data_IF_375818089051
#
_entry.id   IF_375818089051
#
_cell.length_a   1.000
_cell.length_b   1.000
_cell.length_c   1.000
_cell.angle_alpha   90.00
_cell.angle_beta   90.00
_cell.angle_gamma   90.00
#
_symmetry.space_group_name_H-M   'P 1'
#
loop_
_entity.id
_entity.type
_entity.pdbx_description
1 polymer ?
#
# COMPACT_ATOMS: atom_id res chain seq x y z
N UNK A 1 -9.38 -23.25 18.55
CA UNK A 1 -9.00 -22.13 18.39
C UNK A 1 -9.79 -21.29 19.56
N UNK A 2 -9.33 -20.15 20.02
CA UNK A 2 -9.84 -19.35 20.69
C UNK A 2 -11.38 -18.83 19.43
N UNK A 3 -12.72 -18.61 20.38
CA UNK A 3 -13.74 -18.31 19.64
C UNK A 3 -14.48 -16.91 19.63
N UNK A 4 -13.65 -15.75 19.04
CA UNK A 4 -13.82 -14.51 19.04
C UNK A 4 -14.79 -13.90 18.51
N UNK A 5 -15.86 -13.55 18.86
CA UNK A 5 -17.39 -13.02 18.41
C UNK A 5 -16.93 -11.74 17.41
N UNK A 6 -16.58 -10.69 18.06
CA UNK A 6 -16.27 -9.44 17.58
C UNK A 6 -14.69 -8.78 17.41
N UNK A 7 -14.26 -8.40 16.49
CA UNK A 7 -13.04 -8.32 16.30
C UNK A 7 -12.84 -6.70 15.92
N UNK A 8 -11.82 -6.61 15.90
CA UNK A 8 -12.01 -4.29 15.87
C UNK A 8 -10.27 -4.89 15.38
N UNK A 9 -10.24 -4.87 13.95
CA UNK A 9 -9.01 -4.35 12.99
C UNK A 9 -8.69 -3.00 12.92
N UNK A 10 -6.74 -2.51 13.81
CA UNK A 10 -6.43 -1.01 13.80
C UNK A 10 -5.51 -1.37 12.77
N UNK A 11 -5.61 -0.22 11.65
CA UNK A 11 -4.76 -0.07 10.58
C UNK A 11 -4.72 1.24 10.16
N UNK A 12 -3.68 1.67 9.36
CA UNK A 12 -3.21 2.42 8.98
C UNK A 12 -4.16 3.23 8.14
N UNK A 13 -4.23 4.49 7.89
CA UNK A 13 -5.26 4.92 6.72
C UNK A 13 -4.52 4.83 5.48
N UNK A 14 -5.01 4.90 4.42
CA UNK A 14 -4.55 5.32 2.84
C UNK A 14 -4.51 3.73 2.27
N UNK A 15 -5.03 4.04 0.63
CA UNK A 15 -5.17 2.60 -0.20
C UNK A 15 -4.38 1.83 -0.22
N UNK A 16 -3.02 1.97 -0.03
CA UNK A 16 -1.80 0.77 -0.56
C UNK A 16 -2.27 0.14 1.05
N UNK A 17 -2.18 0.54 1.74
CA UNK A 17 -2.38 -0.33 2.76
C UNK A 17 -3.93 -0.64 2.94
N UNK A 18 -4.59 -0.81 2.46
CA UNK A 18 -6.26 -1.05 2.59
C UNK A 18 -5.75 -2.31 1.51
N UNK A 19 -5.21 -2.17 0.64
CA UNK A 19 -5.34 -3.31 -0.54
C UNK A 19 -4.33 -4.32 0.31
N UNK A 20 -3.44 -4.23 0.26
CA UNK A 20 -2.36 -5.01 1.08
C UNK A 20 -2.89 -5.67 2.07
N UNK A 21 -3.76 -5.26 3.01
CA UNK A 21 -4.30 -6.49 4.01
C UNK A 21 -5.34 -7.09 3.63
N UNK A 22 -6.22 -6.53 2.74
CA UNK A 22 -7.41 -7.22 2.36
C UNK A 22 -7.28 -8.75 2.04
N UNK A 23 -6.17 -9.82 1.46
CA UNK A 23 -6.10 -11.10 1.42
C UNK A 23 -5.90 -11.48 3.23
N UNK A 24 -5.34 -10.85 4.00
CA UNK A 24 -5.07 -11.30 5.15
C UNK A 24 -6.91 -11.47 5.85
N UNK A 25 -7.54 -10.44 5.77
CA UNK A 25 -8.70 -10.19 6.00
C UNK A 25 -9.71 -11.32 5.43
N UNK A 26 -9.42 -12.06 4.24
CA UNK A 26 -9.79 -12.97 3.42
C UNK A 26 -9.85 -14.29 4.11
N UNK A 27 -8.36 -14.13 4.60
CA UNK A 27 -8.02 -16.03 5.13
C UNK A 27 -8.58 -16.09 6.16
N UNK A 28 -8.87 -14.61 7.08
CA UNK A 28 -9.58 -14.32 8.52
C UNK A 28 -10.66 -14.74 8.78
N UNK A 29 -11.77 -14.56 7.68
CA UNK A 29 -13.10 -14.67 7.78
C UNK A 29 -13.35 -16.38 6.99
N UNK A 30 -12.48 -16.30 6.39
CA UNK A 30 -12.57 -18.09 6.25
C UNK A 30 -12.11 -18.76 7.86
N UNK A 31 -11.06 -18.66 8.30
CA UNK A 31 -10.81 -19.19 9.78
C UNK A 31 -11.97 -19.06 10.72
N UNK A 32 -12.32 -17.82 11.21
CA UNK A 32 -13.26 -17.12 11.74
C UNK A 32 -14.56 -16.90 11.18
N UNK A 33 -15.23 -18.11 10.32
CA UNK A 33 -16.51 -17.84 9.99
C UNK A 33 -17.98 -17.37 10.49
N UNK A 34 -17.77 -16.90 11.12
CA UNK A 34 -19.26 -16.27 12.56
C UNK A 34 -18.62 -14.81 13.18
N UNK A 35 -17.20 -15.05 13.01
CA UNK A 35 -16.58 -13.74 13.59
C UNK A 35 -17.12 -12.31 12.81
N UNK A 36 -17.70 -11.63 13.87
CA UNK A 36 -18.49 -10.12 12.85
C UNK A 36 -16.93 -9.44 13.15
N UNK A 37 -16.18 -8.47 12.79
CA UNK A 37 -15.67 -7.35 12.59
C UNK A 37 -15.59 -5.60 12.48
N UNK A 38 -15.13 -4.89 12.88
CA UNK A 38 -14.65 -3.41 12.59
C UNK A 38 -13.15 -3.27 11.77
N UNK A 39 -13.36 -2.05 11.84
CA UNK A 39 -11.44 -1.76 10.78
C UNK A 39 -11.79 -0.49 11.20
N UNK A 40 -10.94 0.51 11.56
CA UNK A 40 -10.19 1.57 11.25
C UNK A 40 -10.61 2.05 9.92
N UNK A 41 -10.56 3.21 10.06
CA UNK A 41 -11.75 4.07 8.98
C UNK A 41 -10.37 3.81 7.81
N UNK A 42 -10.86 3.78 6.47
CA UNK A 42 -9.76 3.37 5.76
C UNK A 42 -10.49 3.30 4.50
N UNK A 43 -9.98 3.67 3.45
CA UNK A 43 -10.69 4.46 1.58
C UNK A 43 -10.79 3.10 0.94
N UNK A 44 -10.61 1.67 1.27
CA UNK A 44 -10.40 0.97 0.66
C UNK A 44 -12.08 0.35 1.15
N UNK A 45 -11.79 0.09 2.48
CA UNK A 45 -13.09 -0.56 3.25
C UNK A 45 -14.18 0.62 3.46
N UNK A 46 -14.09 1.56 3.51
CA UNK A 46 -15.20 2.39 3.02
C UNK A 46 -15.93 2.36 1.23
N UNK A 47 -15.06 2.06 0.60
CA UNK A 47 -15.78 2.16 -0.84
C UNK A 47 -16.91 0.89 -0.74
N UNK A 48 -17.76 0.49 -1.04
CA UNK A 48 -18.90 -0.59 -0.93
C UNK A 48 -18.40 -1.59 -2.58
N UNK A 49 -17.81 -1.17 -3.15
CA UNK A 49 -17.27 -1.73 -4.37
C UNK A 49 -16.18 -2.69 -3.81
N UNK A 50 -14.93 -2.16 -3.57
CA UNK A 50 -14.15 -2.85 -2.84
C UNK A 50 -14.26 -3.79 -1.67
N UNK A 51 -15.02 -3.22 -1.24
CA UNK A 51 -15.46 -4.68 -0.27
C UNK A 51 -16.12 -5.72 -1.15
N UNK A 52 -17.20 -5.45 -1.55
CA UNK A 52 -17.78 -6.19 -2.60
C UNK A 52 -17.04 -7.27 -3.33
N UNK A 53 -15.78 -7.00 -3.78
CA UNK A 53 -14.97 -7.11 -4.75
C UNK A 53 -13.91 -8.40 -3.84
N UNK A 54 -13.69 -7.59 -2.91
CA UNK A 54 -12.90 -8.49 -1.64
C UNK A 54 -13.65 -9.80 -1.38
N UNK A 55 -15.13 -9.53 -1.27
CA UNK A 55 -15.74 -10.69 -0.70
C UNK A 55 -15.87 -10.87 1.04
N UNK A 56 -15.63 -9.51 1.48
CA UNK A 56 -15.75 -9.30 2.92
C UNK A 56 -17.10 -9.06 3.12
N UNK A 57 -17.82 -10.48 4.18
CA UNK A 57 -19.05 -10.74 4.26
C UNK A 57 -19.26 -10.02 5.94
N UNK A 58 -18.43 -9.86 6.82
CA UNK A 58 -18.26 -10.15 8.28
C UNK A 58 -18.03 -8.73 8.27
N UNK A 59 -17.32 -7.50 7.77
CA UNK A 59 -16.92 -6.38 7.72
C UNK A 59 -18.56 -5.90 8.55
N UNK A 60 -18.50 -4.93 9.41
CA UNK A 60 -19.93 -4.48 10.44
C UNK A 60 -19.31 -3.19 10.21
N UNK A 61 -18.57 -2.08 9.67
CA UNK A 61 -18.76 -0.83 10.26
C UNK A 61 -16.87 -0.52 10.27
N UNK A 62 -17.03 0.48 11.34
CA UNK A 62 -15.40 1.47 10.99
C UNK A 62 -15.27 2.09 12.68
N UNK A 63 -14.61 2.43 13.31
CA UNK A 63 -14.08 2.63 14.23
C UNK A 63 -14.12 4.28 14.36
N UNK A 64 -13.82 4.78 15.70
CA UNK A 64 -14.07 6.10 15.87
C UNK A 64 -12.84 6.57 15.48
N UNK A 65 -12.07 6.08 15.65
CA UNK A 65 -10.26 6.52 15.08
C UNK A 65 -9.94 6.20 14.32
N UNK A 66 -10.03 7.57 13.88
CA UNK A 66 -9.28 8.44 12.41
C UNK A 66 -7.80 8.60 13.09
N UNK A 67 -6.76 7.84 12.30
CA UNK A 67 -5.33 8.05 12.68
C UNK A 67 -4.51 8.11 13.29
N UNK A 68 -3.53 8.18 13.02
CA UNK A 68 -1.74 8.09 13.89
C UNK A 68 -1.74 7.91 14.98
N UNK A 69 -2.75 8.65 16.41
CA UNK A 69 -2.18 8.56 17.43
C UNK A 69 -3.29 8.24 18.57
N UNK A 70 -3.06 7.65 19.49
CA UNK A 70 -4.48 7.55 20.19
C UNK A 70 -4.58 8.37 21.68
N UNK A 71 -4.33 9.26 21.23
CA UNK A 71 -4.91 10.81 22.10
C UNK A 71 -5.50 9.78 23.26
N UNK A 72 -5.34 10.61 25.05
CA UNK A 72 -6.13 10.41 26.15
C UNK A 72 -7.29 11.37 25.35
N UNK A 73 -7.38 12.35 24.98
CA UNK A 73 -8.73 12.63 25.04
C UNK A 73 -9.99 12.01 24.01
N UNK A 74 -9.40 10.91 23.51
CA UNK A 74 -10.36 9.94 22.15
C UNK A 74 -10.60 8.63 23.13
N UNK A 75 -9.94 8.45 24.10
CA UNK A 75 -9.78 6.80 25.30
C UNK A 75 -11.36 6.79 25.74
N UNK A 76 -12.03 7.81 26.14
CA UNK A 76 -13.69 7.28 26.82
C UNK A 76 -14.46 6.77 24.64
N UNK A 77 -14.08 7.48 24.06
CA UNK A 77 -14.48 7.07 23.02
C UNK A 77 -14.57 5.85 22.61
N UNK A 78 -13.42 5.84 22.77
CA UNK A 78 -12.74 4.31 22.03
C UNK A 78 -13.22 2.97 23.11
N UNK A 79 -13.50 3.29 24.47
CA UNK A 79 -13.82 2.91 25.61
C UNK A 79 -15.19 2.15 25.06
N UNK A 80 -15.86 3.01 24.82
CA UNK A 80 -17.33 3.05 24.66
C UNK A 80 -17.71 2.81 23.47
N UNK A 81 -17.01 2.46 22.38
CA UNK A 81 -16.66 1.66 20.97
C UNK A 81 -16.63 0.22 21.53
N UNK A 82 -15.56 0.05 22.17
CA UNK A 82 -15.47 -1.54 22.85
C UNK A 82 -16.54 -1.66 23.46
N UNK A 83 -16.65 -1.11 24.19
CA UNK A 83 -17.87 -1.83 25.17
C UNK A 83 -19.52 -2.08 24.18
N UNK A 84 -19.89 -0.94 23.67
CA UNK A 84 -20.94 -1.01 22.85
C UNK A 84 -21.16 -1.91 21.65
N UNK A 85 -19.75 -2.26 21.40
CA UNK A 85 -19.81 -3.36 19.99
C UNK A 85 -19.54 -4.23 20.86
N UNK A 86 -19.01 -4.72 22.11
CA UNK A 86 -18.35 -5.96 22.48
C UNK A 86 -17.10 -6.66 22.03
N UNK A 87 -16.83 -5.99 21.67
CA UNK A 87 -15.25 -6.43 21.09
C UNK A 87 -14.30 -7.41 21.79
N UNK A 88 -13.95 -8.30 21.57
CA UNK A 88 -13.47 -9.37 22.66
C UNK A 88 -11.89 -9.55 21.98
N UNK A 89 -11.34 -8.98 20.69
CA UNK A 89 -10.24 -9.14 19.90
C UNK A 89 -9.67 -8.21 19.42
N UNK A 90 -8.67 -7.19 19.46
CA UNK A 90 -8.30 -6.45 18.88
C UNK A 90 -6.86 -6.69 18.09
N UNK A 91 -7.00 -6.44 16.82
CA UNK A 91 -5.77 -7.28 15.84
C UNK A 91 -5.19 -5.37 15.63
N UNK A 92 -4.05 -5.38 15.95
CA UNK A 92 -2.96 -4.13 15.31
C UNK A 92 -1.85 -4.26 14.52
N UNK A 93 -2.52 -3.82 12.97
CA UNK A 93 -1.58 -3.99 11.84
C UNK A 93 -0.72 -2.99 11.68
N UNK A 94 -0.40 -2.53 12.65
CA UNK A 94 0.41 -0.95 12.07
C UNK A 94 1.50 -1.71 12.55
N UNK A 95 2.71 -1.43 11.85
CA UNK A 95 4.29 -1.61 11.91
C UNK A 95 4.83 -0.60 12.75
N UNK A 96 4.41 -0.20 13.97
CA UNK A 96 5.11 0.87 14.97
C UNK A 96 5.78 -0.05 16.29
N UNK A 97 6.80 0.12 16.11
CA UNK A 97 7.46 -0.07 17.09
C UNK A 97 7.04 0.64 18.98
N UNK A 98 7.79 0.18 20.06
CA UNK A 98 7.48 1.14 21.27
C UNK A 98 8.05 2.59 20.87
N UNK A 99 9.06 2.44 20.01
CA UNK A 99 10.40 3.94 19.60
C UNK A 99 9.05 5.14 19.50
N UNK A 100 7.71 4.67 18.64
CA UNK A 100 7.09 5.49 18.06
C UNK A 100 5.52 5.00 18.34
N UNK A 101 5.27 5.72 19.55
CA UNK A 101 4.42 5.13 20.59
C UNK A 101 3.69 6.22 20.02
N UNK A 102 2.07 5.72 19.47
CA UNK A 102 1.45 6.66 19.29
C UNK A 102 0.65 6.88 19.87
N UNK A 103 0.84 6.60 21.16
CA UNK A 103 -0.26 6.29 22.62
C UNK A 103 -0.56 5.00 22.28
N UNK A 104 -0.95 4.14 21.84
CA UNK A 104 -1.27 2.80 21.35
C UNK A 104 -0.93 2.17 23.12
N UNK A 105 0.20 2.11 22.73
CA UNK A 105 0.45 0.70 24.01
C UNK A 105 0.06 1.32 25.60
N UNK A 106 0.18 2.98 25.68
CA UNK A 106 -0.29 2.93 26.89
C UNK A 106 -2.26 3.06 27.18
N UNK A 107 -2.44 3.42 25.84
CA UNK A 107 -3.62 3.10 25.89
C UNK A 107 -4.77 1.56 26.03
N UNK A 108 -3.46 0.98 25.23
CA UNK A 108 -3.78 -0.81 26.06
C UNK A 108 -3.63 -1.42 27.07
N UNK A 109 -2.51 -0.62 27.78
CA UNK A 109 -2.67 -0.54 29.02
C UNK A 109 -4.00 -0.61 29.89
N UNK A 110 -4.08 0.71 29.36
CA UNK A 110 -5.58 1.26 30.19
C UNK A 110 -7.19 0.40 29.65
N UNK A 111 -7.03 0.02 28.78
CA UNK A 111 -8.11 -0.56 28.32
C UNK A 111 -8.58 -2.40 29.15
N UNK A 112 -6.73 -2.63 29.48
CA UNK A 112 -7.15 -4.06 29.94
C UNK A 112 -7.33 -3.81 31.33
N UNK A 113 -7.09 -2.41 32.06
CA UNK A 113 -7.80 -2.33 33.60
C UNK A 113 -9.33 -3.00 33.63
N UNK A 114 -10.41 -2.83 32.88
CA UNK A 114 -11.40 -3.16 33.33
C UNK A 114 -11.71 -3.63 31.86
N UNK A 115 -11.25 -4.09 30.88
CA UNK A 115 -11.67 -5.11 29.67
C UNK A 115 -10.95 -6.69 29.46
N UNK A 116 -11.48 -7.61 29.07
CA UNK A 116 -11.32 -8.53 29.22
C UNK A 116 -10.43 -9.08 27.58
N UNK A 117 -10.34 -8.21 27.00
CA UNK A 117 -9.90 -7.71 25.77
C UNK A 117 -8.20 -8.33 24.95
N UNK A 118 -8.60 -9.49 24.16
CA UNK A 118 -7.09 -10.32 23.74
C UNK A 118 -6.60 -8.92 22.34
N UNK A 119 -5.18 -8.90 22.91
CA UNK A 119 -4.61 -8.20 21.48
C UNK A 119 -3.58 -9.66 20.72
N UNK A 120 -3.96 -9.06 19.38
CA UNK A 120 -2.79 -9.26 18.74
C UNK A 120 -2.16 -8.56 18.28
N UNK A 121 -0.67 -8.49 18.45
CA UNK A 121 0.34 -7.64 17.86
C UNK A 121 1.55 -8.03 17.03
N UNK A 122 2.10 -7.32 16.47
CA UNK A 122 3.18 -7.79 16.12
C UNK A 122 4.63 -7.93 16.79
N UNK A 123 4.87 -8.92 17.06
CA UNK A 123 6.63 -8.96 17.71
C UNK A 123 7.48 -8.41 17.79
N UNK A 124 7.27 -6.57 17.81
CA UNK A 124 8.55 -5.64 17.52
C UNK A 124 10.23 -6.23 17.89
N UNK A 125 10.06 -7.26 18.72
CA UNK A 125 11.31 -7.88 19.12
C UNK A 125 12.36 -8.34 18.36
N UNK A 126 11.25 -9.23 17.52
CA UNK A 126 11.68 -9.87 15.96
C UNK A 126 11.95 -8.65 14.85
N UNK A 127 11.39 -7.12 14.79
CA UNK A 127 11.44 -6.07 14.21
C UNK A 127 12.78 -5.47 14.24
N UNK A 128 13.09 -5.18 15.63
CA UNK A 128 13.99 -4.39 16.39
C UNK A 128 15.60 -5.15 15.66
N UNK A 129 15.23 -6.69 16.11
CA UNK A 129 16.76 -7.53 16.11
C UNK A 129 16.77 -8.00 14.63
N UNK A 130 16.43 -7.40 13.45
CA UNK A 130 16.04 -8.30 12.04
C UNK A 130 17.51 -7.58 11.53
N UNK A 131 18.24 -8.25 11.03
CA UNK A 131 19.60 -8.71 10.68
C UNK A 131 18.78 -8.19 8.21
N UNK A 132 17.99 -9.00 8.13
CA UNK A 132 16.66 -8.71 6.76
C UNK A 132 15.35 -8.31 7.00
N UNK A 133 15.12 -6.84 6.86
CA UNK A 133 13.85 -6.63 7.14
C UNK A 133 12.95 -7.59 5.75
N UNK A 134 11.86 -8.19 6.63
CA UNK A 134 11.15 -8.82 5.80
C UNK A 134 9.80 -7.95 5.67
N UNK A 135 9.06 -8.03 4.54
CA UNK A 135 7.94 -6.98 3.89
C UNK A 135 6.75 -6.77 4.95
N UNK A 136 6.08 -5.79 4.66
CA UNK A 136 4.99 -5.71 6.27
C UNK A 136 3.98 -6.63 5.93
N UNK A 137 3.55 -7.32 4.86
CA UNK A 137 2.21 -8.07 4.51
C UNK A 137 2.98 -9.18 5.05
N UNK A 138 4.56 -9.71 4.74
CA UNK A 138 4.81 -10.90 5.42
C UNK A 138 4.80 -11.37 6.99
N UNK A 139 4.81 -10.53 7.63
CA UNK A 139 5.20 -10.20 9.04
C UNK A 139 3.95 -10.16 9.07
N UNK A 140 2.93 -9.65 8.62
CA UNK A 140 1.50 -9.72 8.96
C UNK A 140 1.11 -11.29 8.68
N UNK A 141 1.50 -11.55 7.82
CA UNK A 141 0.98 -13.17 7.69
C UNK A 141 1.59 -14.33 8.50
N UNK A 142 2.87 -13.97 9.16
CA UNK A 142 3.41 -14.68 9.77
C UNK A 142 2.39 -14.48 11.58
N UNK A 143 2.40 -13.35 11.85
CA UNK A 143 1.72 -13.55 12.83
C UNK A 143 -0.33 -13.86 12.87
N UNK A 144 -0.48 -13.90 11.89
CA UNK A 144 -1.89 -14.25 12.00
C UNK A 144 -2.13 -15.80 12.05
N UNK A 145 -0.76 -16.59 11.03
CA UNK A 145 -0.32 -18.03 11.24
C UNK A 145 -0.30 -18.24 12.80
N UNK A 146 0.74 -17.83 13.44
CA UNK A 146 1.11 -17.59 14.85
C UNK A 146 -0.31 -17.73 15.68
N UNK A 147 -1.25 -17.16 15.61
CA UNK A 147 -2.58 -16.80 16.21
C UNK A 147 -3.57 -18.38 15.65
N UNK A 148 -3.35 -18.99 14.65
CA UNK A 148 -4.12 -20.28 14.09
C UNK A 148 -4.65 -19.71 12.99
N UNK A 149 -4.98 -18.64 12.19
CA UNK A 149 -5.35 -18.37 10.84
C UNK A 149 -4.68 -19.38 9.48
N UNK A 150 -5.89 -20.04 9.04
CA UNK A 150 -5.04 -20.46 8.14
C UNK A 150 -5.06 -19.38 6.78
N UNK A 151 -3.53 -19.26 6.31
CA UNK A 151 -3.26 -18.92 4.88
C UNK A 151 -2.79 -19.27 4.37
N UNK A 152 -3.53 -20.58 3.79
CA UNK A 152 -3.42 -21.10 2.43
C UNK A 152 -3.77 -20.64 1.36
N UNK A 153 -4.71 -19.90 1.73
CA UNK A 153 -5.80 -19.00 0.66
C UNK A 153 -4.99 -18.22 0.22
N UNK A 154 -4.10 -17.55 0.96
CA UNK A 154 -3.65 -16.04 0.67
C UNK A 154 -3.50 -15.78 -0.63
N UNK A 155 -3.64 -14.68 -1.45
CA UNK A 155 -3.94 -14.53 -2.53
C UNK A 155 -3.96 -13.20 -3.00
N UNK A 156 -2.15 -12.43 -3.07
CA UNK A 156 -2.30 -11.19 -3.57
C UNK A 156 -2.97 -9.96 -4.46
N UNK A 157 -3.41 -11.23 -5.70
CA UNK A 157 -4.50 -10.90 -6.70
C UNK A 157 -5.28 -10.90 -7.03
N UNK A 158 -5.91 -10.09 -5.54
CA UNK A 158 -7.27 -10.47 -4.97
C UNK A 158 -8.34 -9.97 -5.40
N UNK A 159 -8.20 -9.08 -6.91
CA UNK A 159 -8.81 -7.88 -7.03
C UNK A 159 -9.05 -7.83 -9.11
N UNK A 160 -9.62 -9.22 -8.81
CA UNK A 160 -9.87 -9.56 -10.12
C UNK A 160 -11.02 -8.43 -10.96
N UNK A 161 -11.00 -7.49 -12.15
CA UNK A 161 -12.48 -6.49 -12.70
C UNK A 161 -11.72 -6.86 -14.05
N UNK A 162 -11.04 -7.55 -14.49
CA UNK A 162 -11.25 -7.32 -15.70
C UNK A 162 -10.51 -9.27 -16.92
N UNK A 163 -10.91 -9.36 -17.50
CA UNK A 163 -10.88 -10.59 -17.94
C UNK A 163 -10.37 -10.87 -19.43
N UNK A 164 -10.14 -9.65 -20.47
CA UNK A 164 -10.22 -9.55 -21.49
C UNK A 164 -8.65 -9.04 -22.09
N UNK A 165 -8.77 -8.77 -23.22
CA UNK A 165 -7.11 -8.16 -23.66
C UNK A 165 -6.38 -7.37 -23.49
N UNK A 166 -5.65 -7.45 -22.85
CA UNK A 166 -5.01 -5.77 -22.01
C UNK A 166 -4.04 -5.19 -23.66
N UNK A 167 -4.62 -3.95 -22.84
CA UNK A 167 -3.78 -2.82 -23.69
C UNK A 167 -3.01 -1.82 -23.39
N UNK A 168 -1.86 -1.13 -23.98
CA UNK A 168 -1.15 0.13 -23.07
C UNK A 168 -0.61 -0.19 -22.24
N UNK A 169 0.52 0.95 -21.69
CA UNK A 169 0.90 0.90 -20.49
C UNK A 169 0.46 2.14 -19.65
N UNK A 170 0.35 2.11 -18.48
CA UNK A 170 0.45 3.25 -17.32
C UNK A 170 1.49 3.54 -17.04
N UNK A 171 1.61 5.17 -16.48
CA UNK A 171 2.33 5.41 -15.87
C UNK A 171 1.79 6.06 -14.71
N UNK A 172 1.88 5.78 -13.59
CA UNK A 172 1.66 6.40 -12.16
C UNK A 172 2.68 7.35 -11.64
N UNK A 173 2.47 8.42 -11.91
CA UNK A 173 3.41 9.91 -11.92
C UNK A 173 2.98 10.80 -10.59
N UNK A 174 1.54 10.42 -10.34
CA UNK A 174 1.53 10.85 -8.86
C UNK A 174 2.40 10.38 -7.46
N UNK A 175 2.48 11.74 -6.71
CA UNK A 175 2.74 10.80 -5.03
C UNK A 175 2.23 12.10 -4.46
N UNK A 176 2.12 11.85 -3.20
CA UNK A 176 1.78 12.47 -2.12
C UNK A 176 2.45 13.97 -1.46
N UNK A 177 3.89 12.77 -1.80
CA UNK A 177 5.39 13.35 -1.29
C UNK A 177 5.99 13.59 -2.20
N UNK A 178 6.64 14.60 -2.33
CA UNK A 178 7.66 14.97 -3.87
C UNK A 178 8.85 14.39 -3.53
N UNK A 179 9.56 13.74 -2.61
CA UNK A 179 10.46 13.07 -2.96
C UNK A 179 10.33 11.48 -2.93
N UNK A 180 8.65 11.23 -2.93
CA UNK A 180 8.65 10.05 -3.91
C UNK A 180 8.11 10.36 -5.34
N UNK A 181 8.41 11.08 -5.88
CA UNK A 181 8.08 11.32 -7.62
C UNK A 181 9.47 10.92 -8.04
N UNK A 182 9.70 10.45 -9.06
CA UNK A 182 10.32 10.35 -9.92
C UNK A 182 10.42 11.34 -11.04
N UNK A 183 11.36 12.03 -11.58
CA UNK A 183 11.56 13.03 -11.90
C UNK A 183 11.10 13.21 -13.66
N UNK A 184 10.17 14.28 -13.75
CA UNK A 184 9.42 14.27 -15.10
C UNK A 184 10.61 14.15 -15.96
N UNK A 185 11.85 14.16 -16.57
CA UNK A 185 12.54 14.75 -17.41
C UNK A 185 13.09 12.48 -17.62
N UNK A 186 13.14 12.33 -16.49
CA UNK A 186 13.22 10.17 -16.62
C UNK A 186 11.51 9.84 -17.08
N UNK A 187 10.57 10.62 -16.66
CA UNK A 187 9.36 10.12 -17.58
C UNK A 187 9.30 10.12 -19.17
N UNK A 188 10.12 11.47 -19.66
CA UNK A 188 9.89 12.07 -20.76
C UNK A 188 11.02 10.87 -21.40
N UNK A 189 12.48 10.33 -20.97
CA UNK A 189 13.47 9.94 -21.59
C UNK A 189 12.54 8.08 -21.29
N UNK A 190 11.84 7.57 -20.33
CA UNK A 190 11.30 6.33 -20.39
C UNK A 190 9.95 6.01 -21.37
N UNK A 191 9.68 7.25 -21.59
CA UNK A 191 7.88 7.19 -22.61
C UNK A 191 8.74 7.15 -24.11
N UNK A 192 10.04 8.21 -24.35
CA UNK A 192 10.70 7.85 -25.57
C UNK A 192 11.04 6.92 -26.32
N UNK A 193 11.89 5.99 -25.15
CA UNK A 193 12.64 4.63 -25.35
C UNK A 193 11.72 3.58 -25.67
N UNK A 194 10.20 3.84 -24.55
CA UNK A 194 8.90 3.12 -24.84
C UNK A 194 9.16 2.57 -26.67
N UNK A 195 8.23 4.02 -26.93
CA UNK A 195 7.59 4.21 -28.31
C UNK A 195 8.32 3.38 -29.48
N UNK A 196 10.23 3.88 -29.13
CA UNK A 196 11.25 3.54 -30.15
C UNK A 196 10.79 1.68 -30.53
N UNK A 197 10.15 1.05 -29.46
CA UNK A 197 10.43 -0.31 -29.73
C UNK A 197 9.19 -0.66 -29.77
N UNK A 198 8.05 -0.47 -29.39
CA UNK A 198 6.45 -0.93 -29.79
C UNK A 198 5.33 0.02 -30.03
N UNK A 199 5.56 1.19 -29.99
CA UNK A 199 4.75 2.33 -29.91
C UNK A 199 3.10 2.06 -29.52
N UNK A 200 2.95 1.85 -28.22
CA UNK A 200 1.82 1.74 -27.40
C UNK A 200 1.41 2.89 -27.23
N UNK A 201 0.09 2.35 -26.55
CA UNK A 201 -0.94 3.54 -26.41
C UNK A 201 -0.24 3.74 -24.69
N UNK A 202 0.00 5.11 -24.30
CA UNK A 202 0.56 5.20 -23.13
C UNK A 202 -0.49 6.05 -22.18
N UNK A 203 -0.59 5.81 -20.86
CA UNK A 203 -2.08 6.51 -20.01
C UNK A 203 -1.21 6.85 -18.78
N UNK A 204 -1.35 8.30 -18.73
CA UNK A 204 -0.67 9.28 -17.47
C UNK A 204 -1.74 9.27 -16.62
N UNK A 205 -1.36 8.69 -15.35
CA UNK A 205 -2.14 8.86 -13.90
C UNK A 205 -1.19 9.94 -13.20
N UNK A 206 -1.99 10.84 -12.79
CA UNK A 206 -1.83 12.16 -12.35
C UNK A 206 -2.17 12.74 -11.49
N UNK A 207 -1.44 13.33 -10.42
CA UNK A 207 -2.65 13.93 -9.17
C UNK A 207 -3.02 15.45 -9.76
N UNK A 208 -3.90 15.89 -8.75
CA UNK A 208 -4.64 16.57 -8.89
C UNK A 208 -3.63 18.06 -8.77
N UNK A 209 -2.63 18.61 -8.48
CA UNK A 209 -1.66 19.59 -7.90
C UNK A 209 -1.71 20.17 -9.51
N UNK A 210 -1.67 21.64 -9.73
CA UNK A 210 -1.11 21.99 -10.71
C UNK A 210 0.71 22.00 -11.27
N UNK A 211 1.12 21.53 -10.42
CA UNK A 211 2.83 20.98 -10.90
C UNK A 211 2.96 19.32 -11.08
N UNK A 212 1.64 18.74 -10.73
CA UNK A 212 1.77 17.12 -11.06
C UNK A 212 0.83 17.05 -12.67
N UNK A 213 -0.14 18.12 -12.78
CA UNK A 213 -0.63 18.32 -13.90
C UNK A 213 0.30 18.65 -15.48
N UNK A 214 1.29 19.78 -14.93
CA UNK A 214 2.08 20.40 -15.74
C UNK A 214 3.21 18.89 -16.38
N UNK A 215 3.79 18.66 -15.39
CA UNK A 215 4.56 17.32 -15.35
C UNK A 215 4.22 16.41 -16.49
N UNK A 216 2.67 16.14 -16.33
CA UNK A 216 2.08 15.14 -17.14
C UNK A 216 1.48 15.57 -18.68
N UNK A 217 1.60 17.19 -18.78
CA UNK A 217 1.68 17.53 -20.24
C UNK A 217 2.86 17.47 -20.41
N UNK A 218 4.08 17.82 -19.68
CA UNK A 218 5.48 17.43 -20.29
C UNK A 218 5.43 16.57 -21.40
N UNK A 219 5.67 15.22 -20.43
CA UNK A 219 5.43 14.29 -20.91
C UNK A 219 4.32 13.83 -22.07
N UNK A 220 3.11 14.42 -21.95
CA UNK A 220 2.14 13.98 -23.08
C UNK A 220 2.65 14.48 -24.42
N UNK A 221 3.70 15.54 -23.83
CA UNK A 221 3.93 16.02 -25.57
C UNK A 221 5.11 15.62 -26.05
N UNK A 222 5.63 14.73 -25.60
CA UNK A 222 6.34 13.96 -26.47
C UNK A 222 6.12 12.66 -26.59
N UNK A 223 4.93 11.75 -25.82
CA UNK A 223 3.92 10.97 -26.90
C UNK A 223 3.59 11.06 -28.05
N UNK A 224 2.48 12.42 -27.53
CA UNK A 224 1.47 13.06 -28.39
C UNK A 224 0.20 12.77 -28.41
N UNK A 225 -0.83 13.63 -28.89
CA UNK A 225 -2.23 13.41 -28.36
C UNK A 225 -2.93 12.40 -28.57
N UNK A 226 -2.49 11.76 -29.83
CA UNK A 226 -3.34 10.71 -29.99
C UNK A 226 -2.69 9.17 -29.70
N UNK A 227 -2.03 9.39 -28.78
CA UNK A 227 -1.40 7.50 -28.41
C UNK A 227 -1.47 8.01 -26.47
N UNK A 228 -1.97 9.71 -26.42
CA UNK A 228 -1.85 9.19 -24.41
C UNK A 228 -2.71 10.25 -24.43
N UNK A 229 -3.29 9.15 -23.25
CA UNK A 229 -4.62 9.58 -22.07
C UNK A 229 -3.80 10.32 -21.20
N UNK A 230 -4.50 11.03 -20.51
CA UNK A 230 -4.48 11.78 -19.11
C UNK A 230 -5.74 11.26 -18.43
N UNK A 231 -5.00 10.89 -16.89
CA UNK A 231 -6.39 10.30 -15.93
C UNK A 231 -5.80 11.34 -14.56
N UNK A 232 -6.97 11.88 -13.93
CA UNK A 232 -6.50 12.60 -13.20
C UNK A 232 -8.18 11.64 -12.07
N UNK A 233 -8.31 12.83 -11.01
CA UNK A 233 -9.60 12.74 -10.42
C UNK A 233 -10.46 11.79 -10.56
N UNK A 234 -10.60 10.27 -10.85
CA UNK A 234 -11.21 9.20 -11.31
C UNK A 234 -12.03 8.73 -9.70
N UNK A 235 -13.06 7.74 -9.66
CA UNK A 235 -13.55 6.90 -8.37
C UNK A 235 -12.36 5.98 -8.55
N UNK A 236 -12.42 5.70 -7.40
CA UNK A 236 -10.94 4.43 -7.22
C UNK A 236 -11.36 3.16 -8.10
N UNK A 237 -12.41 2.75 -8.10
CA UNK A 237 -12.99 1.71 -8.72
C UNK A 237 -12.88 1.76 -10.35
N UNK A 238 -13.14 2.55 -10.53
CA UNK A 238 -12.90 2.74 -11.89
C UNK A 238 -11.05 3.05 -11.99
N UNK A 239 -10.48 3.39 -11.67
CA UNK A 239 -8.99 3.37 -11.67
C UNK A 239 -8.60 1.86 -11.75
N UNK A 240 -9.47 1.05 -10.63
CA UNK A 240 -9.13 0.38 -10.65
C UNK A 240 -9.47 -0.70 -11.86
N UNK A 241 -10.24 -0.64 -12.40
CA UNK A 241 -10.95 -1.34 -14.28
C UNK A 241 -9.89 -0.80 -14.88
N UNK A 242 -9.26 0.47 -15.20
CA UNK A 242 -8.69 0.71 -16.23
C UNK A 242 -7.15 0.40 -15.69
N UNK A 243 -6.41 0.11 -14.35
CA UNK A 243 -5.27 -0.25 -14.54
C UNK A 243 -5.63 -2.23 -14.81
N UNK A 244 -6.71 -2.86 -14.45
CA UNK A 244 -6.64 -4.51 -14.60
C UNK A 244 -6.76 -4.40 -16.38
N UNK A 245 -6.91 -3.73 -16.99
CA UNK A 245 -6.78 -3.50 -18.67
C UNK A 245 -5.45 -3.03 -19.31
N UNK A 246 -4.40 -2.62 -18.28
CA UNK A 246 -2.90 -2.35 -18.77
C UNK A 246 -2.85 -3.48 -18.62
N UNK A 247 -1.43 -3.60 -20.15
CA UNK A 247 -0.43 -4.65 -20.41
C UNK A 247 0.61 -4.85 -19.48
N UNK A 248 1.05 -3.09 -18.89
CA UNK A 248 2.21 -2.70 -18.09
C UNK A 248 1.59 -1.91 -16.97
N UNK A 249 1.91 -1.46 -16.05
CA UNK A 249 2.34 -0.41 -15.73
C UNK A 249 3.28 0.18 -14.56
N UNK A 250 4.16 1.74 -14.83
CA UNK A 250 4.94 1.62 -13.71
C UNK A 250 4.47 2.99 -13.21
N UNK A 251 4.90 2.43 -11.72
CA UNK A 251 4.41 3.81 -11.03
C UNK A 251 5.50 4.37 -9.59
N UNK A 252 5.48 5.48 -9.46
CA UNK A 252 5.82 5.63 -7.85
C UNK A 252 5.11 5.10 -6.99
N UNK A 253 5.89 4.76 -5.75
CA UNK A 253 5.31 4.20 -4.78
C UNK A 253 4.04 5.30 -4.01
N UNK A 254 3.13 4.67 -4.81
CA UNK A 254 1.95 4.88 -4.32
C UNK A 254 0.74 4.03 -3.92
N UNK A 255 -0.97 4.52 -3.81
CA UNK A 255 -2.28 3.62 -3.57
C UNK A 255 -2.34 2.72 -5.30
N UNK A 256 -1.74 3.94 -6.11
CA UNK A 256 -2.31 2.97 -7.17
C UNK A 256 -1.48 1.97 -7.75
N UNK A 257 -0.11 1.20 -7.21
CA UNK A 257 0.58 0.59 -7.57
C UNK A 257 0.18 -0.39 -6.98
N UNK A 258 -0.09 -0.48 -5.59
CA UNK A 258 -0.58 -1.20 -4.92
C UNK A 258 -1.96 -2.04 -5.50
N UNK A 259 -2.88 -0.93 -6.06
CA UNK A 259 -4.32 -1.43 -6.54
C UNK A 259 -4.13 -2.05 -8.07
N UNK A 260 -3.36 -1.58 -8.66
CA UNK A 260 -2.49 -2.62 -9.87
C UNK A 260 -2.34 -3.83 -9.78
N UNK A 261 -0.75 -3.83 -8.86
CA UNK A 261 -0.37 -5.11 -8.44
C UNK A 261 -1.85 -6.28 -8.07
N UNK A 262 -2.32 -5.70 -7.26
CA UNK A 262 -4.00 -6.53 -6.69
C UNK A 262 -4.80 -7.06 -8.13
N UNK A 263 -4.99 -6.62 -9.18
CA UNK A 263 -5.72 -6.68 -10.39
C UNK A 263 -4.81 -7.82 -10.97
N UNK A 264 -3.33 -7.93 -10.47
CA UNK A 264 -2.89 -9.15 -11.51
C UNK A 264 -1.96 -8.35 -12.67
N UNK A 265 -2.55 -6.96 -13.01
CA UNK A 265 -1.35 -6.38 -14.04
C UNK A 265 -0.13 -6.11 -13.62
N UNK A 266 0.81 -6.82 -14.63
CA UNK A 266 2.44 -6.24 -15.04
C UNK A 266 2.51 -5.70 -14.11
N UNK A 267 3.34 -5.22 -12.68
CA UNK A 267 3.85 -3.91 -12.32
C UNK A 267 5.34 -3.73 -12.02
N UNK A 268 5.48 -2.62 -12.13
CA UNK A 268 6.75 -2.05 -11.75
C UNK A 268 6.83 -0.65 -11.04
N UNK A 269 7.60 -0.90 -9.82
CA UNK A 269 7.60 -0.21 -8.59
C UNK A 269 8.53 0.96 -8.80
N UNK A 270 8.57 2.00 -8.38
CA UNK A 270 9.58 3.35 -8.63
C UNK A 270 9.74 3.71 -6.99
N UNK A 271 10.75 2.85 -6.26
CA UNK A 271 11.02 3.60 -5.22
C UNK A 271 12.03 4.57 -4.80
N UNK A 272 11.58 5.79 -4.99
CA UNK A 272 13.00 6.92 -4.74
C UNK A 272 12.81 7.34 -3.62
N UNK A 273 12.29 7.30 -2.65
CA UNK A 273 12.54 7.33 -0.80
C UNK A 273 11.91 6.27 -0.26
N UNK A 274 11.74 5.34 -0.26
CA UNK A 274 10.39 4.17 0.70
C UNK A 274 11.59 3.10 0.07
N UNK A 275 11.42 2.06 1.03
CA UNK A 275 12.01 0.46 1.23
C UNK A 275 11.12 -0.29 0.58
N UNK A 276 11.20 -0.74 -0.49
CA UNK A 276 10.52 -1.56 -1.40
C UNK A 276 10.46 -3.15 -0.68
N UNK A 277 11.51 -3.58 0.27
CA UNK A 277 11.92 -4.76 0.87
C UNK A 277 10.68 -4.65 2.30
N UNK A 278 9.85 -3.35 3.01
CA UNK A 278 8.78 -3.24 3.66
C UNK A 278 7.68 -2.70 2.99
N UNK A 279 7.85 -2.10 1.39
CA UNK A 279 6.36 -1.15 1.43
C UNK A 279 5.64 -1.78 0.11
N UNK A 280 6.84 -2.77 -1.16
CA UNK A 280 6.21 -3.06 -2.06
C UNK A 280 5.23 -4.43 -1.95
N UNK A 281 4.27 -4.38 -3.04
CA UNK A 281 3.07 -5.20 -2.83
C UNK A 281 3.66 -6.57 -2.49
N UNK A 282 3.01 -7.26 -1.74
CA UNK A 282 3.43 -8.68 -1.57
C UNK A 282 3.14 -9.71 -2.51
N UNK A 283 3.84 -9.30 -3.96
CA UNK A 283 3.32 -10.16 -4.84
C UNK A 283 4.78 -10.54 -5.87
N UNK A 284 5.12 -11.93 -5.79
CA UNK A 284 6.04 -12.01 -6.09
C UNK A 284 5.90 -12.72 -7.92
N UNK A 285 4.77 -12.60 -8.75
CA UNK A 285 4.61 -13.32 -10.00
C UNK A 285 4.78 -12.00 -10.78
N UNK A 286 3.80 -11.06 -10.72
CA UNK A 286 3.73 -10.12 -11.61
C UNK A 286 3.63 -8.53 -11.38
N UNK A 287 5.09 -8.41 -10.40
CA UNK A 287 5.46 -7.19 -9.35
C UNK A 287 7.40 -7.31 -9.30
N UNK A 288 7.59 -5.97 -10.26
CA UNK A 288 9.11 -6.02 -9.78
C UNK A 288 9.30 -4.37 -9.74
N UNK A 289 10.47 -3.96 -9.52
CA UNK A 289 10.73 -2.72 -8.84
C UNK A 289 11.97 -2.75 -8.48
N UNK A 290 12.29 -0.76 -9.21
CA UNK A 290 13.76 -0.22 -9.25
C UNK A 290 13.85 0.75 -8.00
N UNK A 291 14.82 0.68 -7.38
CA UNK A 291 15.25 1.47 -5.83
C UNK A 291 16.52 1.96 -5.90
N UNK A 292 16.70 3.40 -5.72
CA UNK A 292 17.14 4.12 -4.96
C UNK A 292 18.69 3.55 -4.37
N UNK A 293 19.98 3.94 -5.33
CA UNK A 293 21.24 2.85 -5.15
C UNK A 293 21.74 3.45 -3.67
N UNK A 294 21.12 4.92 -3.20
CA UNK A 294 21.33 5.10 -2.01
C UNK A 294 20.66 4.91 -0.61
N UNK A 295 19.17 4.28 -0.95
CA UNK A 295 18.54 3.73 0.17
C UNK A 295 19.74 2.36 0.17
N UNK A 296 20.24 2.02 -0.41
CA UNK A 296 21.29 0.03 0.39
C UNK A 296 22.53 0.49 1.16
N UNK A 297 22.99 2.05 0.67
CA UNK A 297 24.01 2.43 1.46
C UNK A 297 23.70 3.13 3.19
N UNK A 298 22.13 3.45 3.10
CA UNK A 298 21.76 4.37 3.90
C UNK A 298 21.74 3.47 5.42
N UNK A 299 22.96 4.22 6.24
CA UNK A 299 22.74 3.32 7.69
C UNK A 299 21.27 3.65 8.65
N UNK A 300 20.80 4.34 8.29
CA UNK A 300 19.37 4.08 8.97
C UNK A 300 18.33 3.70 7.93
N UNK A 301 18.48 3.19 7.06
CA UNK A 301 17.55 1.52 6.21
C UNK A 301 17.03 0.79 7.03
N UNK A 302 17.86 0.36 7.96
CA UNK A 302 17.73 -0.32 8.63
C UNK A 302 16.16 -0.53 9.74
N UNK A 303 16.60 0.95 10.02
CA UNK A 303 15.62 1.57 10.98
C UNK A 303 14.09 2.04 10.63
N UNK A 304 14.64 2.99 9.85
CA UNK A 304 13.89 4.16 9.40
C UNK A 304 13.20 4.41 7.82
N UNK A 305 13.24 3.27 6.78
CA UNK A 305 12.90 3.68 5.61
C UNK A 305 11.71 3.83 5.83
N UNK A 306 10.61 4.62 5.13
CA UNK A 306 9.62 5.02 5.24
C UNK A 306 8.91 5.70 6.51
N UNK A 307 9.81 5.95 7.61
CA UNK A 307 9.40 6.43 8.75
C UNK A 307 10.96 7.48 9.13
N UNK A 308 11.81 8.04 8.09
CA UNK A 308 12.81 8.43 8.66
C UNK A 308 12.10 10.18 8.62
N UNK A 309 12.55 10.57 10.65
CA UNK A 309 12.19 11.90 10.87
C UNK A 309 12.78 12.73 10.27
N UNK A 310 13.81 12.99 9.28
CA UNK A 310 13.80 13.65 8.20
C UNK A 310 13.23 13.60 7.00
N UNK A 311 12.03 13.51 7.50
CA UNK A 311 10.68 14.00 6.41
C UNK A 311 10.23 15.38 6.22
N UNK A 312 10.88 16.08 6.96
CA UNK A 312 10.44 17.26 6.99
C UNK A 312 11.84 18.71 6.57
N UNK A 313 13.27 17.60 6.92
CA UNK A 313 14.43 18.18 6.65
C UNK A 313 14.68 17.57 5.31
N UNK A 314 15.75 18.30 4.54
CA UNK A 314 15.97 17.85 3.50
C UNK A 314 17.13 16.80 3.94
N UNK A 315 16.98 15.66 3.84
CA UNK A 315 18.00 14.57 3.63
C UNK A 315 18.86 15.03 2.58
N UNK A 316 19.87 15.34 2.79
CA UNK A 316 21.17 15.13 1.69
C UNK A 316 21.20 14.35 0.66
N UNK A 317 20.87 13.27 0.99
CA UNK A 317 20.47 12.12 0.09
C UNK A 317 19.12 12.44 -0.89
N UNK A 318 18.19 13.59 -0.74
CA UNK A 318 16.82 13.69 -0.89
C UNK A 318 17.15 14.33 -2.57
N UNK A 319 18.16 15.12 -2.58
CA UNK A 319 18.39 15.89 -3.81
C UNK A 319 19.03 14.98 -5.10
N UNK A 320 18.93 13.63 -4.60
CA UNK A 320 19.83 12.96 -5.46
C UNK A 320 18.60 11.38 -5.63
N UNK A 321 17.41 11.43 -5.23
CA UNK A 321 16.92 10.01 -5.29
C UNK A 321 16.03 9.69 -6.06
N UNK A 322 15.71 10.68 -7.07
CA UNK A 322 14.76 10.10 -7.92
C UNK A 322 16.27 9.92 -9.18
N UNK A 323 17.32 10.82 -9.55
CA UNK A 323 18.30 10.35 -10.01
C UNK A 323 18.93 8.93 -10.67
N UNK A 324 19.04 8.21 -9.46
CA UNK A 324 19.46 6.80 -9.86
C UNK A 324 18.84 5.79 -9.83
N UNK A 325 18.14 5.77 -10.26
CA UNK A 325 16.61 4.55 -11.00
C UNK A 325 16.59 5.39 -12.49
N UNK A 326 17.32 4.64 -13.13
CA UNK A 326 17.70 4.75 -14.41
C UNK A 326 16.95 4.56 -15.68
N UNK A 327 15.91 5.24 -16.69
CA UNK A 327 15.19 5.19 -17.57
C UNK A 327 15.52 4.09 -18.55
N UNK A 328 16.20 3.20 -18.57
CA UNK A 328 17.18 1.98 -19.09
C UNK A 328 16.91 0.77 -18.73
N UNK A 329 17.20 1.33 -17.19
CA UNK A 329 16.64 0.11 -16.65
C UNK A 329 15.30 -0.38 -16.70
N UNK A 330 14.30 0.36 -16.43
CA UNK A 330 13.04 0.40 -16.31
C UNK A 330 12.74 0.10 -17.62
N UNK A 331 12.83 0.53 -18.64
CA UNK A 331 12.68 0.35 -20.28
C UNK A 331 12.58 -1.28 -20.33
N UNK A 332 13.98 -1.53 -19.77
CA UNK A 332 14.09 -3.17 -19.60
C UNK A 332 13.07 -4.11 -19.13
N UNK A 333 12.95 -3.44 -17.39
CA UNK A 333 11.81 -4.78 -16.76
C UNK A 333 10.44 -4.52 -17.63
N UNK A 334 10.15 -2.83 -18.11
CA UNK A 334 8.64 -2.88 -19.18
C UNK A 334 8.80 -3.69 -20.48
N UNK A 335 10.26 -4.37 -20.99
CA UNK A 335 10.30 -5.13 -22.49
C UNK A 335 9.79 -6.46 -21.27
N UNK A 336 11.06 -7.23 -20.38
CA UNK A 336 10.48 -8.25 -19.93
C UNK A 336 9.08 -8.71 -19.25
N UNK A 337 8.36 -7.86 -18.53
CA UNK A 337 7.29 -7.98 -18.37
C UNK A 337 6.29 -8.14 -19.22
N UNK A 338 6.39 -7.40 -20.48
CA UNK A 338 4.77 -7.11 -21.49
C UNK A 338 5.52 -8.31 -22.82
N UNK A 339 6.88 -9.07 -22.95
CA UNK A 339 7.15 -10.05 -23.95
C UNK A 339 6.85 -11.13 -22.83
#
# INVERSE_FOLDING_TARGET
>A
MPNYKRVWFINFTGIGNGISITPLLQCFEKSYPTTEYFHSENEIFSDKWFVEKAGLKRLKGFSPIVWRRFNKEDWDRIVDFVNKNQIDLIVNLRNEGPKYDTGYYEFKKFLKQDNDVVFWDLDFNIIENREKQENLTGDLLKMFQQQGVDISSYESRWLSVYGGDKSGIGFGMAASQKNKRWPTHKWVELAQKILKNNNPKIILFHGLSQEETDQAIEVQKVIGLSRCEMINHQELSRIAIMLGKLKCFISNDTGLLHICSATGTPTIGLYTNTDPDIWAPYNKTNFLYCTNIFMEKCPARKIYCGNCFHYYDPCPAIAQYGDSISPKQVCKLVIEMVV
#
